data_IF_159924688046
#
_entry.id   IF_159924688046
#
_cell.length_a   1.000
_cell.length_b   1.000
_cell.length_c   1.000
_cell.angle_alpha   90.00
_cell.angle_beta   90.00
_cell.angle_gamma   90.00
#
_symmetry.space_group_name_H-M   'P 1'
#
loop_
_entity.id
_entity.type
_entity.pdbx_description
1 polymer ?
#
# COMPACT_ATOMS: atom_id res chain seq x y z
N UNK A 1 -27.01 -0.60 -17.03
CA UNK A 1 -27.85 -0.33 -15.74
C UNK A 1 -28.08 0.92 -15.90
N UNK A 2 -27.17 1.65 -15.57
CA UNK A 2 -27.80 3.58 -15.65
C UNK A 2 -28.32 4.34 -16.22
N UNK A 3 -28.28 4.12 -17.91
CA UNK A 3 -29.04 4.55 -18.74
C UNK A 3 -30.92 3.70 -18.73
N UNK A 4 -30.96 2.53 -18.38
CA UNK A 4 -32.04 1.80 -18.16
C UNK A 4 -32.86 3.03 -16.83
N UNK A 5 -32.57 3.26 -15.89
CA UNK A 5 -32.56 3.22 -14.71
C UNK A 5 -33.18 4.82 -14.84
N UNK A 6 -32.62 5.58 -15.79
CA UNK A 6 -32.74 6.87 -15.91
C UNK A 6 -34.19 7.17 -16.91
N UNK A 7 -34.08 6.40 -18.14
CA UNK A 7 -35.53 5.77 -18.75
C UNK A 7 -36.87 5.88 -17.52
N UNK A 8 -36.14 4.97 -16.75
CA UNK A 8 -37.51 4.58 -15.90
C UNK A 8 -38.10 5.86 -15.53
N UNK A 9 -37.09 6.24 -14.62
CA UNK A 9 -37.21 7.84 -13.79
C UNK A 9 -37.78 8.85 -14.66
N UNK A 10 -37.83 8.78 -15.90
CA UNK A 10 -38.44 9.64 -16.92
C UNK A 10 -39.62 9.07 -17.05
N UNK A 11 -40.14 8.12 -16.92
CA UNK A 11 -41.50 7.64 -16.76
C UNK A 11 -42.26 8.02 -15.98
N UNK A 12 -42.00 7.70 -14.81
CA UNK A 12 -42.75 7.91 -13.39
C UNK A 12 -41.94 9.45 -12.40
N UNK A 13 -42.42 10.05 -12.48
CA UNK A 13 -42.10 11.32 -11.53
C UNK A 13 -41.65 11.01 -9.94
N UNK A 14 -40.45 10.92 -9.59
CA UNK A 14 -40.23 10.88 -8.49
C UNK A 14 -41.09 11.97 -7.39
N UNK A 15 -41.48 11.34 -6.63
CA UNK A 15 -42.81 11.91 -5.54
C UNK A 15 -41.54 12.86 -4.85
N UNK A 16 -42.22 14.36 -4.62
CA UNK A 16 -41.77 15.39 -4.37
C UNK A 16 -41.13 15.27 -2.66
N UNK A 17 -42.30 14.25 -1.99
CA UNK A 17 -41.80 14.17 -0.61
C UNK A 17 -40.72 12.63 -0.49
N UNK A 18 -40.59 12.35 -1.74
CA UNK A 18 -39.24 11.64 -1.70
C UNK A 18 -37.79 12.05 -1.70
N UNK A 19 -38.22 13.41 -2.89
CA UNK A 19 -36.86 13.85 -2.64
C UNK A 19 -36.46 14.64 -1.81
N UNK A 20 -37.14 15.18 -0.97
CA UNK A 20 -37.18 15.66 0.06
C UNK A 20 -36.51 15.39 1.18
N UNK A 21 -37.01 13.92 1.43
CA UNK A 21 -36.53 13.22 2.13
C UNK A 21 -35.05 13.01 1.99
N UNK A 22 -34.42 12.84 0.60
CA UNK A 22 -33.16 12.21 0.49
C UNK A 22 -32.52 13.71 -0.07
N UNK A 23 -33.01 14.70 0.47
CA UNK A 23 -32.21 15.97 -0.12
C UNK A 23 -30.48 16.26 0.73
N UNK A 24 -30.54 15.65 1.93
CA UNK A 24 -29.27 15.75 2.73
C UNK A 24 -28.42 15.08 2.28
N UNK A 25 -28.74 13.58 1.93
CA UNK A 25 -27.57 12.50 0.76
C UNK A 25 -27.63 13.31 -0.16
N UNK A 26 -28.70 14.00 -1.41
CA UNK A 26 -27.89 14.54 -2.31
C UNK A 26 -27.24 15.69 -2.69
N UNK A 27 -27.46 16.51 -1.64
CA UNK A 27 -26.64 17.64 -1.30
C UNK A 27 -24.88 17.51 -0.64
N UNK A 28 -24.94 16.39 -0.02
CA UNK A 28 -23.43 15.76 0.78
C UNK A 28 -23.02 15.04 -0.56
N UNK A 29 -23.76 14.21 -1.57
CA UNK A 29 -23.05 13.63 -2.59
C UNK A 29 -22.49 15.15 -3.77
N UNK A 30 -23.38 15.72 -3.37
CA UNK A 30 -23.04 16.96 -4.50
C UNK A 30 -21.53 17.44 -4.10
N UNK A 31 -21.58 17.63 -2.68
CA UNK A 31 -20.11 18.44 -1.93
C UNK A 31 -18.89 16.89 -2.30
N UNK A 32 -19.02 15.85 -1.57
CA UNK A 32 -18.32 14.91 -1.87
C UNK A 32 -18.09 14.49 -3.84
N UNK A 33 -18.82 15.42 -4.69
CA UNK A 33 -18.85 15.07 -6.13
C UNK A 33 -17.68 15.83 -6.50
N UNK A 34 -17.59 17.27 -5.59
CA UNK A 34 -17.15 18.64 -6.24
C UNK A 34 -15.40 18.06 -5.47
N UNK A 35 -15.49 17.70 -3.75
CA UNK A 35 -13.88 17.15 -3.39
C UNK A 35 -13.40 16.38 -4.30
N UNK A 36 -14.02 15.39 -4.69
CA UNK A 36 -13.43 14.24 -5.89
C UNK A 36 -13.07 14.83 -6.92
N UNK A 37 -13.12 15.96 -7.27
CA UNK A 37 -12.41 16.76 -8.59
C UNK A 37 -11.39 16.53 -8.20
N UNK A 38 -10.59 16.06 -8.86
CA UNK A 38 -8.95 16.30 -8.65
C UNK A 38 -8.37 17.40 -9.84
N UNK A 39 -7.67 18.44 -8.86
CA UNK A 39 -6.62 19.84 -9.86
C UNK A 39 -6.14 18.84 -10.72
N UNK A 40 -6.26 18.09 -11.24
CA UNK A 40 -5.48 17.17 -12.02
C UNK A 40 -6.42 16.16 -12.83
N UNK A 41 -7.12 16.68 -14.36
CA UNK A 41 -7.71 15.94 -15.55
C UNK A 41 -6.74 15.25 -15.79
N UNK A 42 -7.29 14.08 -16.25
CA UNK A 42 -6.68 13.20 -17.13
C UNK A 42 -7.54 12.13 -17.56
N UNK A 43 -6.71 11.89 -18.68
CA UNK A 43 -7.96 10.88 -19.90
C UNK A 43 -6.77 9.61 -20.08
N UNK A 44 -6.77 8.60 -19.44
CA UNK A 44 -6.14 7.42 -19.64
C UNK A 44 -4.33 8.36 -18.93
N UNK A 45 -3.72 7.84 -19.81
CA UNK A 45 -2.15 9.00 -19.21
C UNK A 45 -2.08 9.78 -19.54
N UNK A 46 -3.39 10.56 -20.09
CA UNK A 46 -2.46 11.80 -20.83
C UNK A 46 -3.33 13.09 -19.50
N UNK A 47 -2.38 13.72 -19.29
CA UNK A 47 -3.15 14.89 -18.54
C UNK A 47 -3.77 16.35 -19.26
N UNK A 48 -5.27 16.57 -19.26
CA UNK A 48 -5.70 17.11 -20.38
C UNK A 48 -5.80 18.61 -19.82
N UNK A 49 -5.63 18.67 -18.25
CA UNK A 49 -5.41 20.06 -17.89
C UNK A 49 -5.14 19.94 -16.22
N UNK A 50 -4.24 20.39 -15.52
CA UNK A 50 -3.28 20.76 -14.65
C UNK A 50 -3.49 21.99 -13.97
N UNK A 51 -4.42 22.01 -12.69
CA UNK A 51 -5.03 23.58 -11.53
C UNK A 51 -3.93 23.75 -11.35
N UNK A 52 -2.99 24.77 -11.00
CA UNK A 52 -1.40 24.88 -10.44
C UNK A 52 -1.65 25.96 -9.64
N UNK A 53 -1.95 26.40 -8.10
CA UNK A 53 -2.33 27.65 -7.90
C UNK A 53 -2.02 27.31 -5.98
N UNK A 54 -1.87 28.44 -5.26
CA UNK A 54 -1.80 28.22 -3.81
C UNK A 54 -3.08 27.43 -3.31
N UNK A 55 -4.00 28.12 -3.70
CA UNK A 55 -5.75 27.03 -3.55
C UNK A 55 -5.97 25.78 -3.32
N UNK A 56 -5.10 25.12 -4.74
CA UNK A 56 -4.92 23.43 -4.61
C UNK A 56 -4.64 23.33 -3.37
N UNK A 57 -3.16 23.88 -2.74
CA UNK A 57 -2.34 23.12 -2.05
C UNK A 57 -3.08 22.87 -0.15
N UNK A 58 -4.00 23.01 -0.38
CA UNK A 58 -5.12 22.24 0.55
C UNK A 58 -5.27 20.82 0.12
N UNK A 59 -5.75 20.95 -0.89
CA UNK A 59 -6.37 19.26 -1.38
C UNK A 59 -5.05 18.27 -1.62
N UNK A 60 -4.03 19.10 -1.54
CA UNK A 60 -2.60 17.99 -1.41
C UNK A 60 -2.53 17.31 -0.22
N UNK A 61 -2.77 17.67 0.78
CA UNK A 61 -3.05 16.98 1.97
C UNK A 61 -4.29 15.95 1.74
N UNK A 62 -4.88 16.06 1.09
CA UNK A 62 -5.69 14.72 0.65
C UNK A 62 -5.11 14.14 -0.29
N UNK A 63 -4.16 13.24 -0.41
CA UNK A 63 -3.08 12.45 -1.31
C UNK A 63 -3.83 11.55 -2.53
N UNK A 64 -5.40 11.44 -2.23
CA UNK A 64 -6.41 10.88 -3.23
C UNK A 64 -7.79 11.96 -2.57
N UNK A 65 -7.64 12.83 -3.33
CA UNK A 65 -8.93 13.74 -3.19
C UNK A 65 -10.62 12.74 -3.85
N UNK A 66 -9.75 11.74 -5.06
CA UNK A 66 -11.28 10.75 -6.07
C UNK A 66 -11.71 9.73 -5.04
N UNK A 67 -10.95 9.51 -3.81
CA UNK A 67 -11.50 8.80 -2.37
C UNK A 67 -13.10 9.33 -1.72
N UNK A 68 -12.90 10.88 -2.39
CA UNK A 68 -14.27 11.49 -1.76
C UNK A 68 -15.36 10.76 -2.77
N UNK A 69 -15.53 10.58 -3.93
CA UNK A 69 -16.33 9.54 -4.96
C UNK A 69 -17.07 8.59 -4.20
N UNK A 70 -16.26 7.82 -3.37
CA UNK A 70 -16.43 6.38 -3.11
C UNK A 70 -17.84 6.00 -2.06
N UNK A 71 -18.25 7.31 -1.58
CA UNK A 71 -20.03 7.11 -0.59
C UNK A 71 -20.62 7.62 -2.04
N UNK A 72 -20.71 8.39 -2.79
CA UNK A 72 -21.76 8.83 -4.69
C UNK A 72 -21.58 7.48 -5.27
N UNK A 73 -20.61 6.79 -5.68
CA UNK A 73 -20.96 6.23 -6.74
C UNK A 73 -21.41 4.84 -5.50
N UNK A 74 -21.30 4.69 -4.26
CA UNK A 74 -22.61 3.13 -3.55
C UNK A 74 -23.57 3.98 -3.78
N UNK A 75 -24.04 5.44 -3.16
CA UNK A 75 -25.12 6.18 -3.14
C UNK A 75 -25.74 5.64 -5.05
N UNK A 76 -25.19 6.10 -5.74
CA UNK A 76 -25.59 5.66 -7.14
C UNK A 76 -26.04 4.28 -7.16
N UNK A 77 -25.43 3.41 -6.92
CA UNK A 77 -25.83 2.17 -7.27
C UNK A 77 -26.88 1.69 -6.18
N UNK A 78 -27.16 1.98 -5.15
CA UNK A 78 -28.22 1.72 -4.29
C UNK A 78 -29.11 2.21 -4.71
N UNK A 79 -29.16 3.20 -5.49
CA UNK A 79 -30.18 4.24 -5.80
C UNK A 79 -30.91 3.60 -7.26
N UNK A 80 -30.20 2.95 -8.05
CA UNK A 80 -29.89 1.98 -9.31
C UNK A 80 -30.91 0.58 -8.82
N UNK A 81 -30.16 -0.08 -8.13
CA UNK A 81 -31.15 -1.05 -7.11
C UNK A 81 -32.26 -0.66 -6.46
N UNK A 82 -32.68 0.19 -6.04
CA UNK A 82 -33.72 0.74 -5.05
C UNK A 82 -34.77 0.94 -6.22
N UNK A 83 -34.33 1.43 -7.12
CA UNK A 83 -35.37 1.92 -8.88
C UNK A 83 -35.88 0.00 -9.30
N UNK A 84 -34.73 -0.39 -9.54
CA UNK A 84 -34.90 -1.32 -10.08
C UNK A 84 -35.93 -2.60 -9.35
N UNK A 85 -35.43 -2.88 -8.16
CA UNK A 85 -36.46 -3.91 -7.60
C UNK A 85 -37.75 -3.07 -7.08
N UNK A 86 -38.37 -1.69 -6.47
CA UNK A 86 -39.59 -0.98 -6.67
C UNK A 86 -40.26 -1.19 -8.03
N UNK A 87 -39.99 -0.37 -9.20
CA UNK A 87 -40.42 -0.41 -10.15
C UNK A 87 -40.72 -1.56 -10.94
N UNK A 88 -40.22 -2.58 -10.92
CA UNK A 88 -40.46 -4.09 -11.98
C UNK A 88 -41.05 -4.76 -10.48
N UNK A 89 -41.85 -6.21 -11.31
CA UNK A 89 -42.33 -7.10 -10.80
C UNK A 89 -40.95 -7.82 -10.10
N UNK A 90 -41.46 -8.63 -9.17
CA UNK A 90 -40.07 -9.10 -8.22
C UNK A 90 -39.51 -10.65 -9.00
N UNK A 91 -40.09 -10.88 -10.37
CA UNK A 91 -39.25 -11.89 -11.57
C UNK A 91 -38.77 -11.64 -12.00
N UNK A 92 -39.30 -9.86 -12.56
CA UNK A 92 -38.33 -9.48 -13.74
C UNK A 92 -36.72 -8.99 -13.09
N UNK A 93 -37.28 -8.00 -12.15
CA UNK A 93 -36.03 -7.56 -10.93
C UNK A 93 -35.37 -8.40 -10.40
N UNK A 94 -35.32 -9.88 -10.08
CA UNK A 94 -34.90 -10.88 -9.91
C UNK A 94 -33.64 -11.21 -11.07
N UNK A 95 -34.64 -11.24 -12.45
CA UNK A 95 -33.69 -11.84 -13.84
C UNK A 95 -32.84 -10.77 -14.10
N UNK A 96 -32.95 -9.77 -13.82
CA UNK A 96 -32.03 -8.58 -14.38
C UNK A 96 -30.86 -8.48 -13.34
N UNK A 97 -31.14 -8.56 -11.93
CA UNK A 97 -30.20 -8.69 -11.01
C UNK A 97 -29.17 -10.00 -11.41
N UNK A 98 -29.75 -10.86 -11.24
CA UNK A 98 -28.95 -12.24 -11.49
C UNK A 98 -28.35 -12.03 -13.04
N UNK A 99 -28.89 -11.51 -13.59
CA UNK A 99 -28.12 -11.27 -15.49
C UNK A 99 -27.06 -10.25 -14.91
N UNK A 100 -27.45 -8.96 -14.63
CA UNK A 100 -25.76 -8.45 -13.91
C UNK A 100 -25.03 -9.03 -13.26
N UNK A 101 -25.17 -9.24 -11.95
CA UNK A 101 -24.63 -10.53 -11.08
C UNK A 101 -23.43 -11.07 -12.48
N UNK A 102 -24.28 -11.80 -13.18
CA UNK A 102 -23.41 -13.13 -14.05
C UNK A 102 -22.86 -12.28 -14.82
N UNK A 103 -22.79 -11.31 -15.60
CA UNK A 103 -21.80 -10.14 -16.49
C UNK A 103 -21.01 -9.79 -15.24
N UNK A 104 -20.76 -9.12 -14.31
CA UNK A 104 -20.07 -9.09 -13.53
C UNK A 104 -19.25 -10.10 -12.82
N UNK A 105 -19.84 -11.30 -12.66
CA UNK A 105 -18.67 -12.54 -12.45
C UNK A 105 -17.85 -12.87 -13.62
N UNK A 106 -18.07 -12.60 -14.82
CA UNK A 106 -17.54 -12.60 -15.99
C UNK A 106 -16.65 -11.78 -15.95
N UNK A 107 -17.39 -10.42 -15.98
CA UNK A 107 -15.96 -9.42 -16.19
C UNK A 107 -14.61 -9.60 -15.00
N UNK A 108 -15.23 -9.78 -14.08
CA UNK A 108 -14.19 -10.17 -12.47
C UNK A 108 -13.51 -11.56 -12.82
N UNK A 109 -13.64 -12.42 -13.61
CA UNK A 109 -13.54 -13.57 -13.59
C UNK A 109 -11.83 -13.36 -13.78
N UNK A 110 -11.15 -12.83 -14.85
CA UNK A 110 -9.69 -12.41 -14.87
C UNK A 110 -8.84 -11.99 -13.87
N UNK A 111 -9.70 -10.81 -13.06
CA UNK A 111 -8.70 -10.45 -12.29
C UNK A 111 -8.75 -11.23 -10.96
N UNK A 112 -9.86 -11.86 -10.53
CA UNK A 112 -10.58 -13.11 -9.36
C UNK A 112 -9.05 -14.29 -9.67
N UNK A 113 -8.84 -14.33 -10.73
CA UNK A 113 -7.88 -15.57 -11.05
C UNK A 113 -6.45 -14.75 -10.92
N UNK A 114 -6.10 -13.89 -11.02
CA UNK A 114 -4.68 -13.00 -11.55
C UNK A 114 -4.80 -13.12 -9.53
N UNK A 115 -5.43 -12.93 -8.79
CA UNK A 115 -5.02 -12.39 -7.87
C UNK A 115 -5.54 -13.90 -6.58
N UNK A 116 -6.00 -14.64 -6.82
CA UNK A 116 -5.94 -15.85 -6.75
C UNK A 116 -4.19 -16.95 -6.79
N UNK A 117 -3.71 -16.45 -7.94
CA UNK A 117 -2.02 -16.77 -8.29
C UNK A 117 -1.75 -16.21 -7.21
N UNK A 118 -2.05 -14.64 -7.14
CA UNK A 118 -0.65 -13.98 -6.20
C UNK A 118 -1.22 -14.24 -4.90
N UNK A 119 -1.92 -14.52 -4.59
CA UNK A 119 -2.34 -14.88 -3.16
C UNK A 119 -1.56 -16.15 -2.77
N UNK A 120 -0.88 -17.02 -4.07
CA UNK A 120 -0.50 -18.12 -3.58
C UNK A 120 0.91 -18.59 -3.31
N UNK A 121 1.74 -17.41 -4.39
CA UNK A 121 2.96 -17.12 -4.03
C UNK A 121 3.01 -15.35 -4.28
N UNK A 122 3.80 -15.26 -3.10
CA UNK A 122 4.19 -13.54 -3.02
C UNK A 122 4.65 -12.62 -4.23
N UNK A 123 5.91 -13.91 -5.22
CA UNK A 123 6.59 -13.06 -5.99
C UNK A 123 5.54 -12.64 -7.52
N UNK A 124 4.36 -13.52 -7.31
CA UNK A 124 3.17 -12.82 -8.45
C UNK A 124 2.33 -11.68 -8.04
N UNK A 125 2.60 -10.91 -8.76
CA UNK A 125 1.45 -9.74 -8.80
C UNK A 125 0.34 -9.88 -9.41
N UNK A 126 -0.58 -9.31 -8.87
CA UNK A 126 -2.37 -8.97 -9.37
C UNK A 126 -2.47 -8.84 -10.69
N UNK A 127 -1.58 -8.23 -11.25
CA UNK A 127 -1.50 -8.09 -12.64
C UNK A 127 -0.16 -8.58 -13.49
N UNK A 128 -0.57 -9.28 -14.42
CA UNK A 128 0.52 -10.32 -14.84
C UNK A 128 1.41 -9.80 -15.86
N UNK A 129 0.78 -8.10 -16.29
CA UNK A 129 1.81 -7.70 -16.93
C UNK A 129 2.32 -7.19 -16.37
N UNK A 130 2.90 -6.76 -15.34
CA UNK A 130 3.86 -6.61 -13.95
C UNK A 130 4.73 -7.78 -14.03
N UNK A 131 6.08 -7.12 -13.36
CA UNK A 131 7.58 -8.33 -13.34
C UNK A 131 6.81 -8.98 -12.10
N UNK A 132 7.24 -10.20 -11.96
CA UNK A 132 7.21 -11.04 -10.76
C UNK A 132 8.52 -10.55 -9.82
N UNK A 133 8.09 -10.24 -8.21
CA UNK A 133 8.89 -9.72 -7.71
C UNK A 133 10.05 -10.53 -7.20
N UNK A 134 11.22 -10.48 -7.85
CA UNK A 134 12.41 -11.56 -7.35
C UNK A 134 12.86 -10.95 -6.06
N UNK A 135 12.93 -11.96 -5.14
CA UNK A 135 13.76 -11.96 -4.17
C UNK A 135 15.00 -11.55 -3.90
N UNK A 136 15.34 -10.50 -3.59
CA UNK A 136 17.01 -10.00 -3.82
C UNK A 136 17.71 -10.92 -2.73
N UNK A 137 17.67 -11.73 -1.49
CA UNK A 137 18.23 -12.23 -0.48
C UNK A 137 18.14 -13.88 -1.36
N UNK A 138 18.80 -14.41 -2.11
CA UNK A 138 19.10 -15.48 -2.63
C UNK A 138 20.22 -16.42 -2.35
N UNK A 139 21.30 -16.19 -1.63
CA UNK A 139 22.75 -16.49 -0.91
C UNK A 139 21.93 -17.74 0.14
N UNK A 140 22.68 -18.83 0.52
CA UNK A 140 21.89 -20.17 1.52
C UNK A 140 22.43 -19.52 2.51
N UNK A 141 23.48 -18.36 2.29
CA UNK A 141 23.53 -17.35 3.88
C UNK A 141 22.22 -17.37 4.24
N UNK A 142 20.90 -16.88 3.88
CA UNK A 142 19.59 -16.46 4.00
C UNK A 142 18.78 -17.65 5.10
N UNK A 143 19.27 -18.58 4.67
CA UNK A 143 18.50 -20.06 4.74
C UNK A 143 18.90 -20.69 5.65
N UNK A 144 20.14 -20.59 5.96
CA UNK A 144 21.21 -21.10 6.83
C UNK A 144 21.19 -20.09 8.66
N UNK A 145 21.50 -18.89 8.31
CA UNK A 145 21.74 -18.78 8.88
C UNK A 145 20.43 -17.70 10.20
N UNK A 146 19.12 -17.81 9.64
CA UNK A 146 17.93 -17.36 9.85
C UNK A 146 17.80 -17.95 12.06
N UNK A 147 18.21 -19.04 12.24
CA UNK A 147 17.98 -19.52 13.43
C UNK A 147 19.11 -19.15 14.31
N UNK A 148 19.99 -18.38 14.30
CA UNK A 148 21.09 -18.03 14.96
C UNK A 148 20.87 -16.97 15.41
N UNK A 149 19.92 -16.08 14.86
CA UNK A 149 19.81 -14.27 14.82
C UNK A 149 18.63 -14.29 15.26
N UNK A 150 18.36 -13.23 16.10
CA UNK A 150 16.90 -12.88 16.19
C UNK A 150 16.48 -11.34 15.81
N UNK A 151 17.52 -10.52 15.00
CA UNK A 151 17.40 -9.19 14.66
C UNK A 151 18.21 -9.55 13.38
N UNK A 152 17.56 -8.09 12.28
CA UNK A 152 18.05 -7.45 11.08
C UNK A 152 18.26 -6.25 11.37
N UNK A 153 19.34 -5.38 11.68
CA UNK A 153 19.30 -4.05 11.33
C UNK A 153 19.93 -3.50 10.53
N UNK A 154 19.60 -2.68 9.30
CA UNK A 154 19.82 -1.92 8.37
C UNK A 154 20.44 -0.40 9.10
N UNK A 155 21.71 -0.39 8.40
CA UNK A 155 22.25 0.74 8.93
C UNK A 155 22.71 1.58 8.25
N UNK A 156 22.39 3.21 7.80
CA UNK A 156 20.78 3.06 8.67
C UNK A 156 19.38 2.58 8.15
N UNK A 157 18.82 2.61 8.61
CA UNK A 157 17.30 2.34 8.80
C UNK A 157 16.77 3.93 7.83
N UNK A 158 15.89 3.52 7.06
CA UNK A 158 14.61 4.58 6.35
C UNK A 158 14.33 5.89 7.13
N UNK A 159 14.36 5.78 8.56
CA UNK A 159 14.12 6.67 9.48
C UNK A 159 15.05 7.64 9.08
N UNK A 160 16.47 7.00 9.53
CA UNK A 160 17.70 7.52 9.95
C UNK A 160 18.54 8.08 8.87
N UNK A 161 17.87 8.44 7.94
CA UNK A 161 19.32 8.11 6.98
C UNK A 161 18.81 7.56 5.38
N UNK A 162 20.00 7.42 4.36
CA UNK A 162 20.01 6.73 3.24
C UNK A 162 20.27 4.86 3.54
N UNK A 163 18.97 4.34 3.06
CA UNK A 163 19.37 2.83 3.47
C UNK A 163 20.10 2.33 2.77
N UNK A 164 20.81 0.96 3.23
CA UNK A 164 21.87 0.50 2.56
C UNK A 164 21.42 -0.59 1.38
N UNK A 165 19.86 -0.54 1.35
CA UNK A 165 18.87 -1.85 0.57
C UNK A 165 17.68 -1.09 0.89
N UNK A 166 16.97 -1.81 -0.48
CA UNK A 166 15.56 -1.84 -0.26
C UNK A 166 14.48 -2.34 0.83
N UNK A 167 14.08 -2.33 1.90
CA UNK A 167 14.30 -2.99 2.95
C UNK A 167 13.20 -3.84 2.90
N UNK A 168 12.33 -3.90 1.41
CA UNK A 168 11.29 -5.11 1.57
C UNK A 168 11.74 -6.06 1.50
N UNK A 169 12.87 -6.58 0.96
CA UNK A 169 13.34 -8.13 0.98
C UNK A 169 14.00 -8.72 2.39
N UNK A 170 14.35 -7.82 3.08
CA UNK A 170 14.56 -8.30 4.52
C UNK A 170 13.95 -7.98 5.31
N UNK A 171 12.74 -7.13 5.31
CA UNK A 171 11.56 -7.47 6.04
C UNK A 171 10.38 -8.61 5.46
N UNK A 172 10.42 -9.07 4.28
CA UNK A 172 9.93 -10.25 4.23
C UNK A 172 10.56 -11.39 4.91
N UNK A 173 12.03 -11.26 4.95
CA UNK A 173 13.10 -12.69 5.14
C UNK A 173 12.59 -12.80 6.79
N UNK A 174 12.88 -11.55 7.25
CA UNK A 174 13.08 -11.32 8.78
C UNK A 174 11.51 -12.11 9.20
N UNK A 175 10.14 -11.60 8.42
CA UNK A 175 8.80 -12.46 9.17
C UNK A 175 8.64 -13.49 8.87
N UNK A 176 9.24 -14.52 7.96
CA UNK A 176 9.35 -15.43 7.41
C UNK A 176 9.92 -16.16 8.59
N UNK A 177 11.20 -15.45 8.85
CA UNK A 177 11.83 -16.40 10.02
C UNK A 177 11.64 -15.77 11.81
N UNK A 178 10.73 -14.85 11.86
CA UNK A 178 10.29 -14.21 13.14
C UNK A 178 11.21 -13.52 13.77
N UNK A 179 12.41 -13.06 12.98
CA UNK A 179 13.25 -11.64 13.22
C UNK A 179 12.65 -10.21 13.60
N UNK A 180 13.07 -9.36 14.25
CA UNK A 180 12.67 -8.04 14.51
C UNK A 180 13.75 -7.12 13.15
N UNK A 181 13.47 -6.34 12.53
CA UNK A 181 13.89 -5.30 11.80
C UNK A 181 13.49 -3.92 12.07
N UNK A 182 14.39 -3.14 12.35
CA UNK A 182 14.40 -1.36 12.41
C UNK A 182 14.04 -0.82 11.76
N UNK A 183 13.53 -1.17 10.29
CA UNK A 183 12.98 -0.36 9.31
C UNK A 183 11.80 -0.71 8.52
N UNK A 184 11.18 0.39 7.81
CA UNK A 184 9.86 -0.26 7.16
C UNK A 184 9.06 1.10 7.05
N UNK A 185 7.99 1.07 6.22
CA UNK A 185 7.23 1.73 5.59
C UNK A 185 5.52 1.42 5.90
N UNK A 186 6.18 2.77 7.35
CA UNK A 186 4.57 3.11 8.53
C UNK A 186 4.05 4.28 8.31
N UNK A 187 2.29 3.87 7.92
CA UNK A 187 2.01 4.79 8.27
C UNK A 187 2.09 6.56 8.77
N UNK A 188 2.66 6.30 10.20
CA UNK A 188 3.39 7.37 11.16
C UNK A 188 4.11 6.90 11.73
N UNK A 189 5.36 8.02 11.81
CA UNK A 189 6.32 7.74 12.69
C UNK A 189 6.04 8.42 13.75
N UNK A 190 6.37 7.78 15.45
CA UNK A 190 6.43 8.50 16.71
C UNK A 190 8.04 9.29 16.53
N UNK A 191 7.92 10.71 16.44
CA UNK A 191 9.11 11.58 15.99
C UNK A 191 10.21 11.36 16.89
N UNK A 192 9.54 11.42 18.10
CA UNK A 192 10.64 11.68 19.45
C UNK A 192 11.17 10.17 19.92
N UNK A 193 10.39 8.87 19.58
CA UNK A 193 10.66 7.50 20.05
C UNK A 193 11.77 7.14 18.76
N UNK A 194 11.41 7.78 17.63
CA UNK A 194 12.32 7.84 16.09
C UNK A 194 13.74 8.33 15.99
N UNK A 195 13.70 9.61 17.04
CA UNK A 195 15.36 10.51 16.86
C UNK A 195 15.62 9.84 18.39
N UNK A 196 15.19 9.36 19.19
CA UNK A 196 16.20 9.02 20.05
C UNK A 196 16.37 7.38 19.57
N UNK A 197 15.62 6.45 18.97
CA UNK A 197 16.66 5.27 18.16
C UNK A 197 17.66 5.53 17.03
N UNK A 198 17.64 6.89 16.65
CA UNK A 198 18.94 6.84 15.45
C UNK A 198 19.77 7.67 16.14
N UNK A 199 19.49 8.44 17.67
CA UNK A 199 20.59 8.73 18.14
C UNK A 199 21.30 7.21 18.50
N UNK A 200 20.67 6.49 19.21
CA UNK A 200 21.43 5.71 20.26
C UNK A 200 21.99 4.33 18.97
N UNK A 201 21.45 4.35 17.90
CA UNK A 201 21.89 3.49 17.11
C UNK A 201 23.37 4.07 16.38
N UNK A 202 23.38 5.56 16.36
CA UNK A 202 24.72 6.24 16.17
C UNK A 202 25.91 5.85 16.88
N UNK A 203 25.36 6.28 18.15
CA UNK A 203 26.41 5.97 19.64
C UNK A 203 26.26 4.65 19.51
N UNK A 204 25.87 3.83 19.43
CA UNK A 204 26.22 2.22 19.79
C UNK A 204 27.18 2.29 18.37
N UNK A 205 27.25 2.38 16.90
CA UNK A 205 28.19 2.71 16.05
C UNK A 205 29.02 3.29 16.53
N UNK A 206 29.45 4.38 16.91
CA UNK A 206 30.65 5.40 17.65
C UNK A 206 31.28 4.37 18.45
N UNK A 207 30.88 3.91 19.63
CA UNK A 207 31.20 3.26 20.85
C UNK A 207 31.84 1.87 20.87
N UNK A 208 31.53 1.11 19.08
CA UNK A 208 31.32 0.01 18.64
C UNK A 208 30.57 -1.14 19.58
N UNK A 209 29.76 -0.82 20.18
CA UNK A 209 28.49 -1.80 20.61
C UNK A 209 28.43 -2.51 19.82
N UNK A 210 28.30 -3.45 19.66
CA UNK A 210 27.56 -4.81 18.78
C UNK A 210 27.16 -6.22 18.81
N UNK A 211 25.73 -6.53 18.59
CA UNK A 211 24.75 -7.29 19.27
C UNK A 211 25.11 -8.36 18.57
N UNK A 212 25.70 -9.38 19.18
CA UNK A 212 26.08 -11.05 19.17
C UNK A 212 24.61 -11.54 18.64
N UNK A 213 23.48 -11.35 18.81
CA UNK A 213 22.54 -12.19 18.07
C UNK A 213 21.46 -11.05 16.93
N UNK A 214 22.51 -10.29 16.19
CA UNK A 214 21.62 -9.35 15.20
C UNK A 214 22.71 -9.62 14.04
N UNK A 215 21.97 -9.36 13.27
CA UNK A 215 22.60 -9.21 11.46
C UNK A 215 22.92 -7.67 11.29
N UNK A 216 23.79 -7.11 10.61
CA UNK A 216 24.23 -5.69 10.46
C UNK A 216 23.58 -5.97 8.68
N UNK A 217 23.20 -5.33 7.80
CA UNK A 217 23.34 -4.73 6.66
C UNK A 217 23.84 -3.49 6.59
N UNK A 218 24.99 -2.88 6.31
CA UNK A 218 25.65 -2.07 6.53
C UNK A 218 25.91 -0.98 5.28
N UNK A 219 25.47 0.58 5.31
CA UNK A 219 25.52 1.30 3.87
C UNK A 219 27.25 1.68 3.91
N UNK A 220 27.48 1.57 2.84
CA UNK A 220 28.95 1.62 2.47
C UNK A 220 29.97 2.68 3.35
N UNK A 221 28.89 3.59 3.24
CA UNK A 221 29.68 5.35 3.94
C UNK A 221 30.05 4.91 5.56
N UNK A 222 29.55 3.98 6.31
CA UNK A 222 29.55 3.75 7.48
C UNK A 222 29.98 2.01 7.47
N UNK A 223 31.11 1.23 6.75
CA UNK A 223 31.60 0.05 6.62
C UNK A 223 32.74 0.43 7.69
N UNK A 224 33.74 1.39 7.56
CA UNK A 224 34.64 1.54 7.82
C UNK A 224 34.62 1.62 9.18
N UNK A 225 33.64 2.54 9.47
CA UNK A 225 33.34 3.33 11.18
C UNK A 225 33.02 1.93 11.84
N UNK A 226 32.24 0.82 11.29
CA UNK A 226 31.60 -0.26 11.94
C UNK A 226 32.82 -1.13 12.07
N UNK A 227 33.72 -1.03 11.49
CA UNK A 227 34.46 -2.37 11.81
C UNK A 227 35.92 -1.91 12.55
N UNK A 228 36.26 -0.81 12.48
CA UNK A 228 37.17 0.04 13.12
C UNK A 228 36.90 0.21 14.72
N UNK A 229 35.50 0.44 15.09
CA UNK A 229 35.21 1.04 16.14
C UNK A 229 34.19 -0.50 17.00
N UNK A 230 34.41 -1.37 16.16
CA UNK A 230 34.07 -2.81 17.01
C UNK A 230 34.58 -2.86 17.75
N UNK A 231 34.02 -3.59 19.45
CA UNK A 231 34.63 -3.92 20.60
C UNK A 231 35.45 -5.00 20.65
N UNK A 232 34.46 -5.76 19.81
CA UNK A 232 34.69 -7.41 19.42
C UNK A 232 34.65 -7.68 17.23
N UNK A 233 35.44 -8.95 17.23
CA UNK A 233 35.58 -8.91 16.06
C UNK A 233 34.44 -9.15 15.27
N UNK A 234 34.54 -8.34 13.98
CA UNK A 234 33.57 -8.91 13.02
C UNK A 234 33.52 -9.40 11.84
N UNK A 235 32.85 -10.06 11.50
CA UNK A 235 33.08 -10.71 9.75
C UNK A 235 31.97 -9.89 8.96
N UNK A 236 32.13 -9.07 8.94
CA UNK A 236 31.53 -8.90 6.86
C UNK A 236 32.06 -9.23 6.13
N UNK A 237 31.04 -9.55 5.05
CA UNK A 237 31.25 -10.10 4.08
C UNK A 237 30.04 -9.48 2.94
N UNK A 238 30.27 -9.43 1.24
CA UNK A 238 29.42 -8.99 0.56
C UNK A 238 28.33 -10.15 -0.06
N UNK A 239 26.95 -10.09 0.31
CA UNK A 239 26.07 -11.04 0.04
C UNK A 239 24.83 -10.79 -0.71
N UNK A 240 24.67 -11.00 -2.24
CA UNK A 240 23.76 -10.63 -2.65
C UNK A 240 24.08 -9.37 -3.31
N UNK A 241 24.79 -8.51 -3.16
CA UNK A 241 25.49 -7.51 -3.41
C UNK A 241 25.19 -6.60 -2.29
N UNK A 242 24.70 -6.69 -0.95
CA UNK A 242 24.62 -6.12 0.29
C UNK A 242 25.62 -6.40 1.33
N UNK A 243 26.68 -5.59 1.66
CA UNK A 243 27.55 -5.61 2.95
C UNK A 243 26.91 -6.16 4.03
N UNK A 244 26.64 -7.37 4.77
CA UNK A 244 26.43 -8.39 5.63
C UNK A 244 27.78 -8.32 6.65
N UNK A 245 27.50 -7.86 7.85
CA UNK A 245 28.34 -7.51 9.06
C UNK A 245 27.52 -8.69 10.45
N UNK A 246 28.31 -9.48 10.81
CA UNK A 246 28.21 -10.19 11.80
C UNK A 246 28.94 -10.21 12.65
N UNK A 247 29.30 -10.34 13.84
CA UNK A 247 29.85 -10.32 15.13
C UNK A 247 30.42 -11.82 15.12
N UNK A 248 31.74 -11.56 15.13
CA UNK A 248 32.40 -13.23 14.96
C UNK A 248 32.59 -13.52 16.31
N UNK A 249 32.74 -14.87 16.45
CA UNK A 249 32.67 -16.23 17.65
C UNK A 249 34.35 -15.78 17.86
N UNK A 250 34.42 -16.06 19.30
CA UNK A 250 36.42 -16.34 19.45
C UNK A 250 36.40 -17.54 19.23
#
# INVERSE_FOLDING_TARGET
MGLWAAYEMQKRFVQRKTLLYFLPLIVASFFFTLLALSNKITFGSLVLVEFSGGFWNIFNMFRSTGRFFWPVHYFIIFVILAILIKRNSQIMAASLLILGLTLQLIDLSSVYYSHRQARGNPAFHWNPALPVWENPLQSEFWATQAAQYKHITLLPPIACGEPPAPYQGFAYWAGRHGLSINTGQVARFDVERTAAYCQDLFEELRTGVIKSDTIYVVHPLYLSDFQNNAQYPVSCREIDGFMTCVQGEH
#
